data_IF_224505802900
#
_entry.id   IF_224505802900
#
_cell.length_a   1.000
_cell.length_b   1.000
_cell.length_c   1.000
_cell.angle_alpha   90.00
_cell.angle_beta   90.00
_cell.angle_gamma   90.00
#
_symmetry.space_group_name_H-M   'P 1'
#
loop_
_entity.id
_entity.type
_entity.pdbx_description
1 polymer ?
#
# COMPACT_ATOMS: atom_id res chain seq x y z
N UNK A 1 -27.63 -33.99 -20.10
CA UNK A 1 -26.67 -33.04 -20.39
C UNK A 1 -26.23 -31.59 -20.65
N UNK A 2 -27.57 -31.32 -20.89
CA UNK A 2 -27.45 -29.48 -20.95
C UNK A 2 -27.75 -29.00 -18.85
N UNK A 3 -28.09 -29.63 -18.45
CA UNK A 3 -28.15 -28.80 -17.11
C UNK A 3 -27.21 -28.90 -16.46
N UNK A 4 -26.48 -30.19 -16.05
CA UNK A 4 -25.22 -30.71 -15.77
C UNK A 4 -23.60 -29.48 -16.36
N UNK A 5 -24.39 -29.49 -17.51
CA UNK A 5 -23.04 -27.92 -18.61
C UNK A 5 -23.49 -26.72 -17.84
N UNK A 6 -24.95 -26.41 -17.53
CA UNK A 6 -25.60 -25.11 -17.24
C UNK A 6 -25.47 -24.62 -15.63
N UNK A 7 -25.41 -25.73 -15.04
CA UNK A 7 -25.09 -25.01 -13.72
C UNK A 7 -23.37 -25.25 -13.37
N UNK A 8 -22.49 -25.97 -14.29
CA UNK A 8 -20.88 -25.52 -13.95
C UNK A 8 -20.57 -24.44 -14.57
N UNK A 9 -21.45 -23.72 -15.88
CA UNK A 9 -21.12 -22.44 -16.40
C UNK A 9 -22.12 -21.41 -15.03
N UNK A 10 -23.06 -21.48 -14.06
CA UNK A 10 -23.39 -20.53 -13.64
C UNK A 10 -22.22 -20.73 -12.39
N UNK A 11 -21.85 -21.55 -11.52
CA UNK A 11 -20.99 -21.70 -10.73
C UNK A 11 -19.64 -21.11 -10.93
N UNK A 12 -19.36 -21.14 -12.46
CA UNK A 12 -17.81 -20.39 -12.40
C UNK A 12 -17.83 -19.13 -12.85
N UNK A 13 -19.11 -18.11 -13.04
CA UNK A 13 -20.08 -17.21 -13.50
C UNK A 13 -19.93 -16.64 -11.72
N UNK A 14 -20.90 -17.44 -11.03
CA UNK A 14 -20.48 -16.44 -9.55
C UNK A 14 -19.30 -16.69 -8.58
N UNK A 15 -18.72 -17.62 -9.06
CA UNK A 15 -16.78 -17.51 -8.56
C UNK A 15 -15.31 -16.42 -8.66
N UNK A 16 -16.35 -15.71 -9.79
CA UNK A 16 -15.65 -14.60 -10.92
C UNK A 16 -15.33 -13.23 -10.01
N UNK A 17 -16.93 -12.95 -9.26
CA UNK A 17 -16.50 -11.28 -8.22
C UNK A 17 -15.59 -11.63 -7.36
N UNK A 18 -15.87 -13.10 -6.67
CA UNK A 18 -14.89 -13.42 -5.75
C UNK A 18 -13.45 -12.88 -5.86
N UNK A 19 -12.85 -12.93 -6.83
CA UNK A 19 -11.15 -12.78 -7.11
C UNK A 19 -10.99 -11.34 -7.79
N UNK A 20 -12.31 -10.78 -8.22
CA UNK A 20 -12.00 -9.70 -8.84
C UNK A 20 -11.81 -8.32 -7.27
N UNK A 21 -12.97 -8.95 -6.01
CA UNK A 21 -12.78 -8.14 -4.77
C UNK A 21 -11.86 -8.33 -3.90
N UNK A 22 -10.98 -8.87 -4.85
CA UNK A 22 -8.76 -9.06 -4.73
C UNK A 22 -8.30 -8.23 -4.81
N UNK A 23 -8.73 -7.27 -5.82
CA UNK A 23 -8.26 -6.28 -6.60
C UNK A 23 -8.50 -4.98 -6.38
N UNK A 24 -9.31 -4.65 -5.71
CA UNK A 24 -10.28 -3.58 -5.30
C UNK A 24 -9.71 -3.69 -3.65
N UNK A 25 -9.15 -4.22 -3.06
CA UNK A 25 -8.24 -4.24 -1.81
C UNK A 25 -6.97 -3.48 -1.70
N UNK A 26 -6.56 -3.38 -2.97
CA UNK A 26 -4.74 -3.30 -3.18
C UNK A 26 -5.27 -1.64 -3.68
N UNK A 27 -6.59 -1.26 -4.31
CA UNK A 27 -6.70 -0.02 -4.45
C UNK A 27 -6.63 0.42 -3.27
N UNK A 28 -7.07 0.28 -2.39
CA UNK A 28 -6.74 0.94 -0.77
C UNK A 28 -5.78 1.42 -0.25
N UNK A 29 -5.67 3.06 -0.88
CA UNK A 29 -5.08 4.04 0.11
C UNK A 29 -3.85 3.78 0.03
N UNK A 30 -2.99 3.24 -0.34
CA UNK A 30 -1.67 3.16 -0.62
C UNK A 30 -0.75 3.83 -1.23
N UNK A 31 0.74 3.30 -1.25
CA UNK A 31 1.59 4.17 -2.21
C UNK A 31 3.23 2.74 -2.22
N UNK A 32 2.44 1.84 -2.97
CA UNK A 32 2.92 0.65 -3.34
C UNK A 32 4.52 0.98 -3.86
N UNK A 33 4.62 1.84 -4.45
CA UNK A 33 6.06 1.84 -5.48
C UNK A 33 6.63 3.75 -5.20
N UNK A 34 7.79 3.65 -6.44
CA UNK A 34 8.57 4.99 -6.69
C UNK A 34 7.15 5.54 -7.47
N UNK A 35 7.15 6.74 -7.15
CA UNK A 35 6.11 8.02 -7.13
C UNK A 35 4.43 7.40 -7.01
N UNK A 36 4.30 6.37 -6.48
CA UNK A 36 2.81 6.31 -6.13
C UNK A 36 2.21 5.18 -6.95
N UNK A 37 0.78 5.32 -6.68
CA UNK A 37 -0.14 4.02 -7.57
C UNK A 37 0.02 4.35 -8.85
N UNK A 38 0.20 5.87 -9.63
CA UNK A 38 0.01 6.08 -10.51
C UNK A 38 1.68 6.22 -11.34
N UNK A 39 2.25 6.34 -10.29
CA UNK A 39 4.16 7.06 -11.05
C UNK A 39 3.93 8.14 -11.34
N UNK A 40 3.61 8.81 -11.09
CA UNK A 40 3.62 10.83 -11.05
C UNK A 40 3.63 11.69 -9.93
N UNK A 41 3.67 10.75 -8.21
CA UNK A 41 4.39 11.61 -8.08
C UNK A 41 2.98 12.47 -6.23
N UNK A 42 1.76 11.67 -7.27
CA UNK A 42 0.75 12.70 -6.77
C UNK A 42 -0.34 12.02 -5.77
N UNK A 43 -0.37 12.00 -4.64
CA UNK A 43 -1.77 11.69 -3.76
C UNK A 43 -2.88 12.16 -4.55
N UNK A 44 -3.84 11.33 -4.68
CA UNK A 44 -5.18 11.27 -4.51
C UNK A 44 -6.12 12.04 -3.81
N UNK A 45 -5.57 12.13 -2.30
CA UNK A 45 -6.11 12.11 -1.14
C UNK A 45 -6.67 13.64 -0.84
N UNK A 46 -7.50 14.00 -0.62
CA UNK A 46 -8.11 15.85 -0.43
C UNK A 46 -8.82 15.56 0.35
N UNK A 47 -8.82 17.05 1.22
CA UNK A 47 -9.42 17.15 2.64
C UNK A 47 -8.67 17.06 3.48
N UNK A 48 -7.18 16.81 3.30
CA UNK A 48 -5.99 16.70 4.79
C UNK A 48 -6.22 17.68 5.34
N UNK A 49 -6.04 18.46 5.00
CA UNK A 49 -5.64 20.24 5.74
C UNK A 49 -6.75 20.65 5.69
N UNK A 50 -7.19 21.56 6.94
CA UNK A 50 -8.69 22.30 7.26
C UNK A 50 -7.90 23.75 6.69
N UNK A 51 -8.60 25.15 7.11
CA UNK A 51 -8.15 25.97 6.70
C UNK A 51 -7.06 26.94 7.28
N UNK A 52 -6.72 25.69 8.53
CA UNK A 52 -5.31 26.47 9.46
C UNK A 52 -4.57 25.06 9.76
N UNK A 53 -3.73 24.12 9.12
CA UNK A 53 -3.05 22.53 8.90
C UNK A 53 -2.26 23.37 10.26
N UNK A 54 -2.63 22.06 11.37
CA UNK A 54 -1.58 22.34 12.12
C UNK A 54 -1.14 21.23 12.40
N UNK A 55 0.07 21.25 12.40
CA UNK A 55 0.67 19.27 12.20
C UNK A 55 1.89 19.20 13.75
N UNK A 56 1.11 17.64 14.19
CA UNK A 56 2.15 17.23 15.16
C UNK A 56 2.89 16.39 14.59
N UNK A 57 4.03 16.13 15.32
CA UNK A 57 4.50 14.99 14.65
C UNK A 57 4.17 13.76 15.76
N UNK A 58 3.75 12.27 14.67
CA UNK A 58 3.54 11.65 15.60
C UNK A 58 4.06 10.37 15.94
N UNK A 59 5.81 10.40 15.35
CA UNK A 59 6.70 10.04 15.58
C UNK A 59 7.75 10.00 14.50
N UNK A 60 9.00 9.73 14.87
CA UNK A 60 10.58 9.90 13.68
C UNK A 60 11.07 8.62 14.53
N UNK A 61 11.66 8.07 13.27
CA UNK A 61 13.01 7.27 13.25
C UNK A 61 13.99 7.46 13.09
N UNK A 62 15.53 7.52 13.33
CA UNK A 62 16.54 7.62 12.85
C UNK A 62 16.85 6.47 12.22
N UNK A 63 16.53 6.71 10.29
CA UNK A 63 16.94 5.57 9.80
C UNK A 63 18.25 5.40 9.21
N UNK A 64 18.77 6.03 8.67
CA UNK A 64 20.74 6.59 8.35
C UNK A 64 20.26 7.06 7.18
N UNK A 65 21.50 6.85 6.16
CA UNK A 65 21.82 6.81 4.97
C UNK A 65 20.54 5.93 3.98
N UNK A 66 20.36 6.36 3.23
CA UNK A 66 19.82 5.86 1.65
C UNK A 66 19.35 6.47 0.61
N UNK A 67 18.64 6.46 -0.52
CA UNK A 67 18.11 6.43 -1.52
C UNK A 67 16.80 6.23 -2.10
N UNK A 68 16.23 5.49 -1.27
CA UNK A 68 15.14 5.06 -1.70
C UNK A 68 13.49 5.86 -0.92
N UNK A 69 12.69 5.88 -1.88
CA UNK A 69 11.46 6.32 -1.27
C UNK A 69 11.02 5.08 -0.39
N UNK A 70 9.59 5.98 -0.31
CA UNK A 70 8.60 5.34 1.07
C UNK A 70 7.86 4.23 0.55
N UNK A 71 7.03 2.52 0.49
CA UNK A 71 6.64 2.40 0.48
C UNK A 71 5.63 2.12 0.92
N UNK A 72 4.35 2.07 1.02
CA UNK A 72 3.41 1.77 2.10
C UNK A 72 2.19 0.93 2.00
N UNK A 73 1.69 0.10 1.98
CA UNK A 73 0.51 -0.86 1.63
C UNK A 73 -0.08 -0.86 3.76
N UNK A 74 -1.60 -0.41 3.47
CA UNK A 74 -2.09 -0.98 4.84
C UNK A 74 -0.85 0.10 5.93
N UNK A 75 -1.12 -1.31 7.22
CA UNK A 75 -0.19 0.12 8.18
C UNK A 75 1.36 -0.37 7.87
N UNK A 76 1.88 -1.17 7.03
CA UNK A 76 3.18 -1.10 6.64
C UNK A 76 4.12 -0.52 5.79
N UNK A 77 5.11 0.54 6.10
CA UNK A 77 6.09 1.13 5.77
C UNK A 77 6.84 0.40 4.79
N UNK A 78 7.80 0.58 4.25
CA UNK A 78 8.81 -0.07 3.17
C UNK A 78 9.81 0.54 2.95
N UNK A 79 11.22 0.61 3.09
CA UNK A 79 12.09 1.27 2.65
C UNK A 79 13.38 0.77 2.89
N UNK A 80 14.30 1.27 2.15
CA UNK A 80 15.84 0.81 2.34
C UNK A 80 16.33 1.74 2.76
N UNK A 81 17.84 1.58 3.74
CA UNK A 81 18.73 2.25 3.98
C UNK A 81 20.32 1.77 4.31
N UNK A 82 21.10 2.09 4.67
CA UNK A 82 22.42 2.29 4.77
C UNK A 82 22.92 1.89 5.72
N UNK A 83 23.21 0.46 6.57
CA UNK A 83 23.47 0.57 7.82
C UNK A 83 25.06 -0.43 7.76
N UNK A 84 26.37 0.30 8.81
CA UNK A 84 27.16 -0.26 8.95
C UNK A 84 27.86 -0.45 7.72
N UNK A 85 27.70 0.01 6.43
CA UNK A 85 28.13 -0.30 5.02
C UNK A 85 27.32 -1.41 4.03
N UNK A 86 26.36 -2.08 4.40
CA UNK A 86 25.46 -2.97 3.98
C UNK A 86 24.13 -2.25 4.29
N UNK A 87 23.32 -2.80 2.85
CA UNK A 87 22.17 -2.12 2.63
C UNK A 87 20.98 -3.13 3.32
N UNK A 88 19.74 -2.78 3.63
CA UNK A 88 18.72 -3.58 4.12
C UNK A 88 17.27 -3.07 3.84
N UNK A 89 16.72 -3.77 3.46
CA UNK A 89 14.98 -3.19 3.19
C UNK A 89 14.52 -3.72 4.52
N UNK A 90 13.94 -2.85 4.89
CA UNK A 90 13.18 -2.78 6.17
C UNK A 90 11.64 -2.33 5.98
N UNK A 91 10.71 -3.19 6.41
CA UNK A 91 9.24 -2.93 6.91
C UNK A 91 8.80 -2.09 8.72
N UNK A 92 8.60 -1.06 8.37
CA UNK A 92 8.08 -0.47 9.55
C UNK A 92 6.51 -0.41 9.88
N UNK A 93 6.13 -0.46 11.31
CA UNK A 93 4.80 -0.14 11.29
C UNK A 93 4.11 1.15 11.18
N UNK A 94 3.53 1.60 10.94
CA UNK A 94 3.15 2.95 10.04
C UNK A 94 2.59 3.93 11.28
N UNK A 95 2.49 3.05 12.51
CA UNK A 95 1.70 4.10 13.44
C UNK A 95 2.42 4.21 14.60
N UNK A 96 3.97 3.27 14.52
CA UNK A 96 5.22 4.18 15.94
C UNK A 96 6.44 4.24 15.14
N UNK A 97 6.50 3.86 13.68
CA UNK A 97 8.03 3.59 13.37
C UNK A 97 8.86 2.42 13.73
N UNK A 98 8.23 1.48 14.37
CA UNK A 98 9.18 0.49 14.88
C UNK A 98 9.27 -0.86 13.52
N UNK A 99 10.24 -1.60 13.89
CA UNK A 99 10.87 -2.19 12.51
C UNK A 99 10.41 -3.84 12.80
#
# INVERSE_FOLDING_TARGET
MSIVRNALLALVLCALPALAQDWSRWQSAGWPQWLGPDRNGISPETGLFGDKPSFEESWRVQAGKGFSGLSVVGNRIYTMHIHSGDEYAVCLDARNGEV
#
